data_IF_615608590711
#
_entry.id   IF_615608590711
#
_cell.length_a   1.000
_cell.length_b   1.000
_cell.length_c   1.000
_cell.angle_alpha   90.00
_cell.angle_beta   90.00
_cell.angle_gamma   90.00
#
_symmetry.space_group_name_H-M   'P 1'
#
loop_
_entity.id
_entity.type
_entity.pdbx_description
1 polymer ?
#
# COMPACT_ATOMS: atom_id res chain seq x y z
N UNK A 1 -13.34 -22.63 27.04
CA UNK A 1 -12.14 -22.32 26.40
C UNK A 1 -12.22 -22.05 26.00
N UNK A 2 -12.62 -22.16 25.84
CA UNK A 2 -11.76 -22.39 25.24
C UNK A 2 -11.62 -22.13 24.87
N UNK A 3 -11.53 -22.86 25.28
CA UNK A 3 -10.40 -21.90 25.19
C UNK A 3 -10.13 -21.03 24.45
N UNK A 4 -11.16 -21.34 23.43
CA UNK A 4 -11.05 -20.00 22.44
C UNK A 4 -11.17 -18.82 23.07
N UNK A 5 -9.68 -18.18 23.88
CA UNK A 5 -10.01 -16.96 24.02
C UNK A 5 -10.68 -16.02 22.80
N UNK A 6 -11.33 -15.61 22.60
CA UNK A 6 -12.53 -14.36 22.02
C UNK A 6 -11.14 -13.90 21.17
N UNK A 7 -10.63 -13.20 22.60
CA UNK A 7 -9.77 -11.60 21.94
C UNK A 7 -8.24 -12.24 20.86
N UNK A 8 -7.94 -13.51 21.29
CA UNK A 8 -6.61 -14.45 20.57
C UNK A 8 -7.30 -14.40 19.19
N UNK A 9 -8.48 -15.13 19.26
CA UNK A 9 -9.06 -15.42 17.80
C UNK A 9 -9.39 -14.31 16.84
N UNK A 10 -9.71 -13.23 17.40
CA UNK A 10 -9.90 -11.92 16.80
C UNK A 10 -8.60 -11.10 16.04
N UNK A 11 -7.73 -11.40 17.02
CA UNK A 11 -6.22 -11.08 16.73
C UNK A 11 -5.44 -11.33 15.29
N UNK A 12 -5.84 -12.95 15.52
CA UNK A 12 -5.36 -13.90 14.44
C UNK A 12 -6.35 -13.10 13.31
N UNK A 13 -7.13 -13.29 12.91
CA UNK A 13 -8.15 -13.10 11.83
C UNK A 13 -8.26 -11.68 11.70
N UNK A 14 -7.71 -10.28 12.42
CA UNK A 14 -7.73 -9.46 11.71
C UNK A 14 -6.44 -8.90 11.02
N UNK A 15 -5.35 -9.67 10.81
CA UNK A 15 -4.51 -9.79 9.98
C UNK A 15 -4.67 -10.43 8.56
N UNK A 16 -5.21 -9.90 7.79
CA UNK A 16 -5.33 -10.04 6.21
C UNK A 16 -4.16 -9.45 5.38
N UNK A 17 -3.71 -10.22 4.65
CA UNK A 17 -2.86 -9.98 3.26
C UNK A 17 -4.03 -9.79 2.24
N UNK A 18 -4.10 -8.80 1.45
CA UNK A 18 -4.90 -8.65 0.60
C UNK A 18 -4.56 -8.61 -0.97
N UNK A 19 -3.20 -8.12 -1.24
CA UNK A 19 -2.58 -7.58 -2.38
C UNK A 19 -1.36 -8.12 -2.00
N UNK A 20 -0.40 -8.71 -3.32
CA UNK A 20 1.22 -8.31 -3.97
C UNK A 20 1.23 -7.84 -4.87
N UNK A 21 2.07 -7.12 -5.33
CA UNK A 21 2.78 -7.11 -6.89
C UNK A 21 3.81 -6.54 -6.45
N UNK A 22 4.69 -6.41 -8.02
CA UNK A 22 5.78 -5.60 -7.86
C UNK A 22 5.83 -4.66 -9.05
N UNK A 23 6.95 -3.51 -9.14
CA UNK A 23 7.41 -2.80 -9.84
C UNK A 23 8.47 -1.50 -9.27
N UNK A 24 8.77 -1.08 -10.39
CA UNK A 24 10.33 0.04 -10.06
C UNK A 24 11.62 -0.58 -9.28
N UNK A 25 11.82 -1.86 -9.04
CA UNK A 25 12.79 -2.35 -8.79
C UNK A 25 12.28 -2.99 -7.10
N UNK A 26 11.26 -3.05 -6.89
CA UNK A 26 10.55 -3.34 -5.08
C UNK A 26 9.36 -4.66 -5.61
N UNK A 27 9.63 -5.31 -4.48
CA UNK A 27 8.27 -6.03 -4.12
C UNK A 27 7.55 -5.28 -3.15
N UNK A 28 6.03 -5.30 -3.50
CA UNK A 28 5.10 -4.81 -2.25
C UNK A 28 3.97 -5.94 -1.67
N UNK A 29 3.66 -5.67 -0.65
CA UNK A 29 1.89 -6.52 -0.22
C UNK A 29 1.27 -5.63 0.59
N UNK A 30 -0.03 -5.48 0.56
CA UNK A 30 -0.92 -4.87 1.34
C UNK A 30 -1.41 -5.68 2.39
N UNK A 31 -1.53 -5.31 3.43
CA UNK A 31 -2.33 -5.69 4.30
C UNK A 31 -2.87 -4.71 5.45
N UNK A 32 -4.20 -5.47 5.91
CA UNK A 32 -4.70 -4.48 6.79
C UNK A 32 -4.54 -5.51 8.09
N UNK A 33 -4.34 -4.54 9.41
CA UNK A 33 -3.70 -5.45 10.93
C UNK A 33 -4.87 -4.17 11.75
N UNK A 34 -5.29 -5.17 12.72
CA UNK A 34 -6.34 -4.09 13.67
C UNK A 34 -6.61 -3.33 12.78
N UNK A 35 -7.47 -3.73 11.77
CA UNK A 35 -8.43 -2.23 10.93
C UNK A 35 -7.46 -1.67 10.17
N UNK A 36 -6.41 -1.76 10.01
CA UNK A 36 -5.37 -0.19 9.47
C UNK A 36 -4.60 -1.29 8.32
N UNK A 37 -4.61 -0.08 7.02
CA UNK A 37 -4.27 -0.57 6.23
C UNK A 37 -2.58 -0.31 5.89
N UNK A 38 -1.67 -1.39 6.07
CA UNK A 38 -0.40 -0.91 5.32
C UNK A 38 0.12 -1.61 4.06
N UNK A 39 1.32 -1.05 3.73
CA UNK A 39 1.54 -1.10 2.57
C UNK A 39 3.40 -1.63 2.83
N UNK A 40 4.12 -2.53 2.55
CA UNK A 40 4.96 -3.27 2.99
C UNK A 40 6.00 -3.28 1.32
N UNK A 41 6.80 -2.89 1.36
CA UNK A 41 8.19 -2.95 0.31
C UNK A 41 9.60 -3.64 0.51
N UNK A 42 10.14 -4.27 -0.41
CA UNK A 42 11.16 -4.55 -0.11
C UNK A 42 12.28 -4.46 -1.70
N UNK A 43 13.47 -4.30 -1.42
CA UNK A 43 14.24 -4.30 -2.69
C UNK A 43 13.77 -5.75 -3.57
N UNK A 44 13.83 -6.05 -4.77
CA UNK A 44 14.07 -6.94 -5.47
C UNK A 44 14.78 -7.95 -4.86
N UNK A 45 15.86 -7.34 -5.21
CA UNK A 45 17.62 -8.22 -4.70
C UNK A 45 17.40 -8.71 -3.61
N UNK A 46 17.06 -8.19 -2.53
CA UNK A 46 16.93 -8.39 -1.09
C UNK A 46 16.47 -9.35 -0.63
N UNK A 47 17.29 -10.74 -0.65
CA UNK A 47 16.72 -12.01 -0.73
C UNK A 47 16.43 -12.10 1.03
N UNK A 48 17.06 -11.70 1.67
CA UNK A 48 16.86 -12.17 3.67
C UNK A 48 15.49 -11.00 4.03
N UNK A 49 15.55 -9.77 3.01
CA UNK A 49 14.50 -8.90 3.85
C UNK A 49 14.98 -7.79 4.45
N UNK A 50 15.80 -7.46 4.35
CA UNK A 50 16.74 -6.49 5.62
C UNK A 50 16.36 -5.08 4.97
N UNK A 51 15.92 -5.08 3.59
CA UNK A 51 15.21 -3.80 3.38
C UNK A 51 13.72 -3.54 3.38
N UNK A 52 12.78 -4.40 4.16
CA UNK A 52 11.97 -3.94 4.42
C UNK A 52 11.48 -3.28 5.17
N UNK A 53 10.61 -2.16 4.47
CA UNK A 53 9.86 -1.05 5.06
C UNK A 53 8.56 -1.08 4.98
N UNK A 54 7.63 -1.06 6.41
CA UNK A 54 6.28 -1.20 6.03
C UNK A 54 5.60 0.62 6.31
N UNK A 55 4.78 1.10 5.71
CA UNK A 55 3.99 2.20 5.81
C UNK A 55 2.45 1.86 6.04
N UNK A 56 1.82 2.73 6.96
CA UNK A 56 0.25 2.97 6.70
C UNK A 56 -0.28 3.78 5.64
N UNK A 57 -1.21 3.43 5.38
CA UNK A 57 -2.04 3.73 4.01
C UNK A 57 -3.50 4.81 4.78
N UNK A 58 -3.71 5.57 4.56
CA UNK A 58 -4.72 6.22 4.89
C UNK A 58 -5.43 7.26 3.83
N UNK A 59 -6.95 7.11 3.99
CA UNK A 59 -7.26 7.60 3.00
C UNK A 59 -8.40 8.74 3.73
N UNK A 60 -8.40 9.85 3.11
CA UNK A 60 -9.28 10.93 3.61
C UNK A 60 -10.52 11.86 3.23
N UNK A 61 -10.61 10.82 2.34
CA UNK A 61 -11.95 11.37 1.21
C UNK A 61 -13.09 11.76 2.39
N UNK A 62 -14.04 12.68 1.85
CA UNK A 62 -15.19 12.98 2.60
C UNK A 62 -15.15 13.55 3.84
N UNK A 63 -13.86 14.18 4.17
CA UNK A 63 -13.61 14.66 5.61
C UNK A 63 -13.69 13.99 6.70
N UNK A 64 -13.21 12.77 6.35
CA UNK A 64 -13.22 11.50 7.20
C UNK A 64 -11.87 10.44 7.26
N UNK A 65 -11.02 10.09 7.85
CA UNK A 65 -10.32 9.27 7.67
C UNK A 65 -10.27 8.10 7.46
N UNK A 66 -9.76 7.38 6.92
CA UNK A 66 -10.08 5.71 6.42
C UNK A 66 -9.37 4.85 6.47
N UNK A 67 -9.60 4.15 7.10
CA UNK A 67 -7.67 3.35 7.58
C UNK A 67 -7.95 1.36 6.76
N UNK A 68 -9.44 1.71 6.98
CA UNK A 68 -9.37 -0.57 6.87
C UNK A 68 -10.06 -0.19 5.28
N UNK A 69 -8.76 -0.90 4.46
CA UNK A 69 -8.89 -0.98 3.51
C UNK A 69 -9.87 -2.65 2.69
N UNK A 70 -10.44 -2.18 2.24
CA UNK A 70 -11.90 -2.84 1.22
C UNK A 70 -11.23 -3.60 0.12
N UNK A 71 -11.14 -3.03 -0.39
CA UNK A 71 -10.10 -3.75 -1.93
C UNK A 71 -9.20 -3.00 -2.12
N UNK A 72 -8.16 -3.52 -3.17
CA UNK A 72 -6.99 -2.96 -3.47
C UNK A 72 -6.66 -3.51 -5.02
N UNK A 73 -6.08 -2.36 -5.74
CA UNK A 73 -5.30 -3.27 -7.07
C UNK A 73 -4.21 -2.28 -7.73
N UNK A 74 -3.40 -2.82 -8.37
CA UNK A 74 -2.54 -1.71 -8.94
C UNK A 74 -2.74 -1.78 -10.58
N UNK A 75 -1.74 -1.04 -11.13
CA UNK A 75 -1.80 -1.07 -12.67
C UNK A 75 -1.20 0.56 -13.13
N UNK A 76 -1.00 0.77 -14.21
CA UNK A 76 -0.65 2.00 -15.20
C UNK A 76 -1.74 2.60 -15.49
N UNK A 77 -1.65 3.79 -15.29
CA UNK A 77 -2.99 4.80 -15.57
C UNK A 77 -3.47 4.49 -17.28
N UNK A 78 -4.08 4.40 -17.81
CA UNK A 78 -4.97 5.00 -19.14
C UNK A 78 -4.87 6.08 -19.32
N UNK A 79 -4.95 6.33 -20.96
CA UNK A 79 -4.35 7.97 -21.08
C UNK A 79 -5.48 9.28 -20.39
N UNK A 80 -6.53 8.91 -20.49
CA UNK A 80 -7.43 10.09 -19.65
C UNK A 80 -7.48 9.47 -18.07
N UNK A 81 -7.36 9.00 -17.77
CA UNK A 81 -6.95 8.88 -16.10
C UNK A 81 -5.89 9.26 -16.33
N UNK A 82 -4.70 9.50 -16.52
CA UNK A 82 -3.38 9.80 -16.72
C UNK A 82 -3.47 11.44 -16.35
N UNK A 83 -4.16 11.87 -17.85
CA UNK A 83 -4.42 13.38 -17.56
C UNK A 83 -4.70 14.24 -16.59
N UNK A 84 -5.60 13.56 -16.03
CA UNK A 84 -6.75 14.10 -14.75
C UNK A 84 -5.38 14.13 -13.49
N UNK A 85 -4.61 12.47 -13.62
CA UNK A 85 -3.79 12.50 -12.68
C UNK A 85 -2.73 13.49 -12.33
N UNK A 86 -1.86 13.97 -13.73
CA UNK A 86 -1.02 14.71 -13.85
C UNK A 86 -1.21 16.21 -13.41
N UNK A 87 -2.42 16.76 -13.55
CA UNK A 87 -2.78 17.83 -12.95
C UNK A 87 -2.38 18.73 -11.24
N UNK A 88 -2.54 16.86 -10.55
CA UNK A 88 -2.53 16.63 -9.03
C UNK A 88 -1.20 16.89 -8.66
N UNK A 89 -0.61 15.44 -9.77
CA UNK A 89 1.20 15.50 -9.52
C UNK A 89 1.75 14.79 -10.77
N UNK A 90 2.44 15.80 -11.37
CA UNK A 90 3.46 15.66 -12.19
C UNK A 90 4.16 14.98 -12.24
N UNK A 91 4.64 14.23 -11.79
CA UNK A 91 5.33 13.02 -11.67
C UNK A 91 4.78 11.61 -12.13
N UNK A 92 3.71 11.61 -12.19
CA UNK A 92 3.05 10.97 -12.50
C UNK A 92 3.19 11.02 -14.38
N UNK A 93 3.64 9.10 -14.56
CA UNK A 93 3.92 9.02 -16.29
C UNK A 93 2.72 7.79 -16.55
N UNK A 94 3.51 7.44 -17.53
CA UNK A 94 2.64 6.60 -18.42
C UNK A 94 2.96 4.89 -17.86
N UNK A 95 4.31 5.00 -17.15
CA UNK A 95 4.90 4.34 -16.29
C UNK A 95 5.14 3.61 -15.18
N UNK A 96 4.22 4.31 -14.82
CA UNK A 96 4.20 4.83 -13.14
C UNK A 96 2.99 3.80 -12.99
N UNK A 97 3.91 2.98 -11.45
CA UNK A 97 2.70 2.04 -11.29
C UNK A 97 1.26 2.57 -10.14
N UNK A 98 0.08 2.76 -10.26
CA UNK A 98 -0.13 3.25 -9.22
C UNK A 98 -0.69 2.29 -8.43
N UNK A 99 -1.43 2.50 -7.35
CA UNK A 99 -1.95 1.78 -6.14
C UNK A 99 -3.10 2.28 -5.94
N UNK A 100 -4.62 1.36 -6.52
CA UNK A 100 -5.87 1.81 -6.35
C UNK A 100 -6.66 1.30 -4.66
N UNK A 101 -7.20 2.01 -3.87
CA UNK A 101 -7.94 1.62 -2.67
C UNK A 101 -9.49 1.92 -2.39
N UNK A 102 -9.81 1.01 -2.00
CA UNK A 102 -10.80 1.68 -1.35
C UNK A 102 -11.33 1.56 -0.05
N UNK A 103 -10.96 2.46 0.36
CA UNK A 103 -11.17 2.73 1.90
C UNK A 103 -12.51 2.85 2.48
N UNK A 104 -12.72 2.15 3.75
CA UNK A 104 -13.64 2.21 4.47
C UNK A 104 -13.71 2.87 6.29
N UNK A 105 -14.53 2.55 6.88
CA UNK A 105 -14.01 3.14 8.44
C UNK A 105 -13.90 1.41 9.18
N UNK A 106 -14.79 0.80 8.46
CA UNK A 106 -14.95 -0.77 9.12
C UNK A 106 -14.87 -1.84 7.75
N UNK A 107 -14.70 -3.42 7.81
CA UNK A 107 -14.81 -4.14 6.67
C UNK A 107 -16.38 -4.37 6.33
N UNK A 108 -16.89 -3.76 6.80
CA UNK A 108 -18.63 -3.37 6.64
C UNK A 108 -19.01 -2.02 6.17
N UNK A 109 -18.46 -1.35 6.12
CA UNK A 109 -18.40 0.37 5.97
C UNK A 109 -19.14 0.47 4.60
N UNK A 110 -20.22 0.76 4.45
CA UNK A 110 -20.87 1.34 3.15
C UNK A 110 -20.23 2.66 2.61
N UNK A 111 -19.57 4.01 3.47
CA UNK A 111 -18.91 4.69 3.13
C UNK A 111 -18.00 4.90 3.32
N UNK A 112 -17.41 4.49 1.77
CA UNK A 112 -16.22 4.23 1.17
C UNK A 112 -15.35 5.92 0.15
N UNK A 113 -14.33 5.37 0.23
CA UNK A 113 -13.51 6.55 -0.90
C UNK A 113 -12.41 5.97 -1.49
N UNK A 114 -12.19 6.10 -3.01
CA UNK A 114 -11.21 5.69 -3.70
C UNK A 114 -10.05 6.42 -3.62
N UNK A 115 -9.00 5.95 -3.04
CA UNK A 115 -7.92 6.78 -3.15
C UNK A 115 -6.53 6.12 -4.16
N UNK A 116 -5.70 6.81 -4.77
CA UNK A 116 -4.78 6.65 -5.66
C UNK A 116 -3.63 6.91 -5.11
N UNK A 117 -2.48 6.09 -4.89
CA UNK A 117 -1.01 6.53 -4.53
C UNK A 117 -0.36 5.71 -5.62
N UNK A 118 0.64 7.20 -6.14
CA UNK A 118 1.50 6.81 -6.95
C UNK A 118 2.67 6.18 -5.91
N UNK A 119 2.97 5.04 -6.55
CA UNK A 119 4.36 3.68 -5.93
C UNK A 119 5.30 4.39 -5.91
N UNK A 120 5.96 5.36 -6.65
CA UNK A 120 7.44 6.15 -6.65
C UNK A 120 7.12 7.16 -5.66
N UNK A 121 6.02 7.59 -4.99
CA UNK A 121 6.27 8.44 -4.07
C UNK A 121 6.11 7.90 -2.88
N UNK A 122 5.41 6.36 -2.71
CA UNK A 122 5.85 5.55 -1.64
C UNK A 122 7.09 4.45 -1.31
N UNK A 123 7.80 4.69 -2.33
CA UNK A 123 9.23 4.34 -2.47
C UNK A 123 10.27 5.33 -1.75
N UNK A 124 9.86 6.56 -2.57
CA UNK A 124 11.00 7.65 -1.65
C UNK A 124 10.63 7.61 -0.15
N UNK A 125 9.62 7.79 0.24
CA UNK A 125 9.01 7.80 1.61
C UNK A 125 9.76 6.09 2.41
N UNK A 126 9.70 5.31 1.91
CA UNK A 126 10.55 3.80 2.10
C UNK A 126 12.22 4.04 2.14
N UNK A 127 12.57 4.82 1.15
CA UNK A 127 14.15 5.31 0.72
C UNK A 127 14.63 5.91 2.02
N UNK A 128 13.59 7.00 2.25
CA UNK A 128 13.94 7.65 3.46
C UNK A 128 14.34 7.11 5.29
N UNK A 129 14.33 5.95 4.79
CA UNK A 129 14.41 4.98 6.38
C UNK A 129 15.23 4.35 6.17
N UNK A 130 15.54 3.34 4.89
CA UNK A 130 16.86 2.84 4.93
C UNK A 130 17.84 3.28 3.88
N UNK A 131 17.51 4.28 2.95
CA UNK A 131 18.50 4.78 1.97
C UNK A 131 19.13 2.52 1.35
N UNK A 132 18.03 2.09 0.73
CA UNK A 132 18.10 1.09 0.61
C UNK A 132 18.53 0.34 -0.74
N UNK A 133 17.68 0.78 -1.56
CA UNK A 133 17.63 -0.10 -3.23
C UNK A 133 18.58 1.01 -4.00
N UNK A 134 18.69 1.75 -3.34
CA UNK A 134 19.67 3.19 -3.81
C UNK A 134 21.28 2.26 -4.15
N UNK A 135 21.52 1.75 -2.57
CA UNK A 135 22.96 1.08 -2.68
C UNK A 135 22.74 0.04 -3.13
N UNK A 136 21.69 -0.94 -2.94
CA UNK A 136 21.83 -2.25 -3.47
C UNK A 136 21.27 -2.46 -4.56
N UNK A 137 20.17 -1.37 -4.88
CA UNK A 137 20.28 -1.70 -6.45
C UNK A 137 20.69 -0.77 -7.40
N UNK A 138 21.41 -0.10 -7.44
CA UNK A 138 22.16 0.70 -7.81
C UNK A 138 23.29 -0.33 -8.75
N UNK A 139 23.70 -1.42 -7.68
CA UNK A 139 25.09 -2.44 -7.99
C UNK A 139 24.60 -3.41 -9.21
N UNK A 140 22.98 -3.56 -9.25
CA UNK A 140 22.50 -4.37 -10.53
C UNK A 140 21.71 -3.86 -11.17
#
# INVERSE_FOLDING_TARGET
>A
MEPTDPEIVSEVSSLRYLYAFAGHGYTFYVKNVLGKAYIGGSCNNDIAYDTLVELPLTCNGGGMEKKYLQAVTSGKAEEKLLVTLRKTDSTIDADTILLYGVFGTSVSSSATSLCIFNVKRLIEMMDRVFDSCHLSGADL
#
